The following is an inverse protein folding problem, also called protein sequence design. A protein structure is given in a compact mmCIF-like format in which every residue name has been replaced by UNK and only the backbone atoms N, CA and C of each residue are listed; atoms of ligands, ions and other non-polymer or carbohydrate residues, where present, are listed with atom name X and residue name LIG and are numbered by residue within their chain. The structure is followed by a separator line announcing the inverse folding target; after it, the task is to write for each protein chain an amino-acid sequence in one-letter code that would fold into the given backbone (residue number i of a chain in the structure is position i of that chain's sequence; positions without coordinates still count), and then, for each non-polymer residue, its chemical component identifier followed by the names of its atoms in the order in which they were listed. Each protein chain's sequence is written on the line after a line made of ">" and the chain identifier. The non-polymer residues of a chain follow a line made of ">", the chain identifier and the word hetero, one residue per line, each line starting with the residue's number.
data_IF_733842125520
#
_entry.id   IF_733842125520
#
_cell.length_a   1.000
_cell.length_b   1.000
_cell.length_c   1.000
_cell.angle_alpha   90.00
_cell.angle_beta   90.00
_cell.angle_gamma   90.00
#
_symmetry.space_group_name_H-M   'P 1'
#
loop_
_entity.id
_entity.type
_entity.pdbx_description
1 polymer ?
#
# COMPACT_ATOMS: atom_id res chain seq x y z
N UNK A 1 2.01 -9.38 57.37
CA UNK A 1 2.62 -7.80 57.00
C UNK A 1 4.17 -7.68 56.18
N UNK A 2 4.02 -7.55 55.22
CA UNK A 2 5.60 -6.83 54.63
C UNK A 2 5.17 -5.73 54.56
N UNK A 3 6.04 -4.34 55.51
CA UNK A 3 5.97 -3.08 55.44
C UNK A 3 7.33 -2.56 54.42
N UNK A 4 6.82 -2.09 53.71
CA UNK A 4 7.77 -1.32 53.00
C UNK A 4 8.66 -0.33 53.74
N UNK A 5 10.02 0.60 53.83
CA UNK A 5 10.20 2.10 53.43
C UNK A 5 11.18 2.02 52.71
N UNK A 6 11.62 3.24 52.20
CA UNK A 6 12.67 3.70 51.00
C UNK A 6 13.26 4.85 51.08
N UNK A 7 14.56 5.28 50.50
CA UNK A 7 14.97 6.75 50.84
C UNK A 7 15.98 6.37 49.32
N UNK A 8 16.07 6.77 48.59
CA UNK A 8 16.37 8.77 48.20
C UNK A 8 18.20 8.74 48.92
N UNK A 9 19.40 8.81 47.90
CA UNK A 9 18.99 9.12 46.79
C UNK A 9 21.11 9.04 46.18
N UNK A 10 21.74 10.09 45.15
CA UNK A 10 21.71 11.26 44.58
C UNK A 10 22.74 11.13 43.66
N UNK A 11 22.78 11.33 42.10
CA UNK A 11 23.51 12.05 41.01
C UNK A 11 24.84 11.55 40.54
N UNK A 12 25.31 11.79 39.31
CA UNK A 12 26.50 11.64 38.97
C UNK A 12 27.32 10.71 38.57
N UNK A 13 27.60 10.58 37.30
CA UNK A 13 29.29 10.08 36.76
C UNK A 13 29.52 10.54 35.28
N UNK A 14 29.81 11.99 35.49
CA UNK A 14 30.11 12.39 34.24
C UNK A 14 31.48 12.11 33.74
N UNK A 15 31.48 11.45 32.28
CA UNK A 15 32.59 11.29 31.62
C UNK A 15 32.75 12.56 30.38
N UNK A 16 33.57 13.39 30.39
CA UNK A 16 34.13 14.43 29.00
C UNK A 16 35.15 13.69 27.65
N UNK A 17 34.49 13.93 26.94
CA UNK A 17 35.59 13.43 25.88
C UNK A 17 35.14 14.50 24.19
N UNK A 18 35.84 15.22 24.55
CA UNK A 18 36.21 16.26 23.85
C UNK A 18 37.18 15.71 22.58
N UNK A 19 37.05 15.33 21.58
CA UNK A 19 38.12 14.79 20.49
C UNK A 19 38.12 15.79 19.00
N UNK A 20 38.80 16.14 19.11
CA UNK A 20 39.09 16.62 17.69
C UNK A 20 38.31 16.87 16.60
N UNK A 21 38.09 17.64 15.73
CA UNK A 21 37.57 17.99 14.25
C UNK A 21 38.62 16.95 13.08
N UNK A 22 37.93 16.66 12.10
CA UNK A 22 38.38 15.89 10.93
C UNK A 22 37.22 16.09 10.02
N UNK A 23 37.70 16.79 8.79
CA UNK A 23 37.60 16.40 7.85
C UNK A 23 36.51 16.65 6.80
N UNK A 24 36.21 17.72 6.08
CA UNK A 24 35.41 17.29 4.76
C UNK A 24 35.44 16.46 3.79
N UNK A 25 34.59 15.70 3.57
CA UNK A 25 33.32 15.15 2.76
C UNK A 25 32.41 15.73 2.11
N UNK A 26 31.71 16.19 1.46
CA UNK A 26 32.52 15.81 0.11
C UNK A 26 31.38 15.53 -1.33
N UNK A 27 30.95 16.90 -1.86
CA UNK A 27 29.71 16.76 -2.56
C UNK A 27 30.06 15.66 -3.81
N UNK A 28 29.19 14.70 -3.94
CA UNK A 28 28.74 13.59 -5.24
C UNK A 28 28.01 12.35 -4.22
N UNK A 29 26.68 12.88 -5.48
CA UNK A 29 26.08 11.70 -5.52
C UNK A 29 25.40 10.89 -3.98
N UNK A 30 24.03 12.11 -3.65
CA UNK A 30 22.86 11.14 -3.44
C UNK A 30 21.97 10.87 -4.34
N UNK A 31 22.76 9.88 -5.05
CA UNK A 31 21.49 8.77 -5.80
C UNK A 31 20.85 8.29 -4.85
N UNK A 32 19.37 9.10 -5.00
CA UNK A 32 18.13 9.10 -4.52
C UNK A 32 17.40 7.56 -5.19
N UNK A 33 18.11 6.76 -5.54
CA UNK A 33 17.41 5.73 -6.48
C UNK A 33 16.36 4.36 -5.63
N UNK A 34 15.19 4.74 -5.49
CA UNK A 34 14.35 3.84 -4.93
C UNK A 34 13.96 3.04 -6.00
N UNK A 35 14.53 2.47 -6.43
CA UNK A 35 14.51 1.46 -7.37
C UNK A 35 13.80 -0.20 -7.08
N UNK A 36 13.77 0.18 -5.46
CA UNK A 36 12.89 -1.14 -4.91
C UNK A 36 11.66 -1.09 -4.99
N UNK A 37 10.87 0.10 -5.50
CA UNK A 37 9.19 0.16 -5.80
C UNK A 37 9.15 -0.68 -6.95
N UNK A 38 8.37 -1.92 -7.03
CA UNK A 38 8.08 -2.57 -8.49
C UNK A 38 7.25 -1.56 -9.13
N UNK A 39 7.94 -1.07 -10.02
CA UNK A 39 7.04 -0.33 -11.14
C UNK A 39 5.87 -1.03 -11.98
N UNK A 40 4.73 -0.69 -13.20
CA UNK A 40 3.92 -0.99 -13.57
C UNK A 40 4.14 -1.09 -15.23
N UNK A 41 3.99 -2.15 -15.82
CA UNK A 41 4.47 -2.07 -17.00
C UNK A 41 4.02 -1.03 -17.81
N UNK A 42 4.43 -0.31 -18.63
CA UNK A 42 3.77 0.75 -19.43
C UNK A 42 2.91 0.12 -20.53
N UNK A 43 2.90 -0.71 -20.94
CA UNK A 43 2.05 -1.96 -22.09
C UNK A 43 0.71 -2.19 -21.27
N UNK A 44 0.14 -2.73 -19.56
CA UNK A 44 -0.38 -2.62 -18.68
C UNK A 44 -1.33 -1.21 -18.69
N UNK A 45 -2.75 -1.10 -18.84
CA UNK A 45 -3.38 -0.34 -18.51
C UNK A 45 -4.43 -0.70 -17.48
N UNK A 46 -4.65 0.02 -16.40
CA UNK A 46 -5.96 -0.47 -15.02
C UNK A 46 -7.19 0.32 -15.04
N UNK A 47 -8.34 0.05 -14.77
CA UNK A 47 -9.12 1.13 -14.05
C UNK A 47 -9.80 0.43 -12.97
N UNK A 48 -10.23 0.96 -12.31
CA UNK A 48 -10.98 0.55 -11.21
C UNK A 48 -12.83 1.16 -11.40
N UNK A 49 -13.69 0.49 -10.91
CA UNK A 49 -14.97 0.66 -11.37
C UNK A 49 -15.93 0.18 -9.96
N UNK A 50 -16.49 0.46 -8.96
CA UNK A 50 -16.85 0.62 -7.37
C UNK A 50 -18.46 0.25 -7.94
N UNK A 51 -18.83 -1.19 -7.75
CA UNK A 51 -20.29 -1.63 -7.72
C UNK A 51 -20.88 -1.55 -6.40
N UNK A 52 -20.12 -1.40 -5.50
CA UNK A 52 -20.56 -1.03 -4.18
C UNK A 52 -20.06 -0.36 -3.03
N UNK A 53 -19.73 0.50 -2.48
CA UNK A 53 -21.34 1.51 -2.35
C UNK A 53 -21.74 1.89 -3.94
N UNK A 54 -23.25 2.53 -4.08
CA UNK A 54 -23.52 2.81 -5.83
C UNK A 54 -23.57 4.21 -5.52
N UNK A 55 -22.31 4.70 -5.92
CA UNK A 55 -22.22 6.01 -5.38
C UNK A 55 -23.31 7.00 -6.78
N UNK A 56 -23.63 8.24 -6.28
CA UNK A 56 -24.65 9.11 -7.48
C UNK A 56 -23.74 9.92 -7.76
N UNK A 57 -23.62 9.90 -9.45
CA UNK A 57 -23.05 11.35 -10.06
C UNK A 57 -22.89 12.64 -9.74
N UNK A 58 -22.43 12.47 -8.15
CA UNK A 58 -22.13 13.74 -7.69
C UNK A 58 -22.40 14.35 -6.23
N UNK A 59 -22.02 12.94 -5.90
CA UNK A 59 -21.62 13.02 -4.52
C UNK A 59 -19.91 12.93 -3.88
N UNK A 60 -19.53 13.39 -3.19
CA UNK A 60 -18.12 12.77 -2.89
C UNK A 60 -18.02 11.41 -2.54
N UNK A 61 -16.72 10.86 -3.85
CA UNK A 61 -16.30 9.88 -4.58
C UNK A 61 -16.12 8.83 -3.52
N UNK A 62 -16.00 8.87 -2.60
CA UNK A 62 -15.16 7.92 -1.57
C UNK A 62 -15.70 8.15 0.23
N UNK A 63 -16.97 8.07 0.50
CA UNK A 63 -17.66 7.77 1.71
C UNK A 63 -17.78 5.88 1.96
N UNK A 64 -16.87 5.36 2.20
CA UNK A 64 -16.87 3.91 2.46
C UNK A 64 -17.45 3.56 3.98
N UNK A 65 -19.16 3.83 3.99
CA UNK A 65 -20.06 3.15 4.93
C UNK A 65 -18.89 1.64 5.52
N UNK A 66 -18.54 1.93 6.83
CA UNK A 66 -18.00 0.98 7.91
C UNK A 66 -19.53 0.03 8.18
N UNK A 67 -18.63 -1.89 8.03
CA UNK A 67 -19.89 -2.61 8.59
C UNK A 67 -20.59 -3.17 6.80
N UNK A 68 -20.61 -2.20 6.33
CA UNK A 68 -20.89 -2.29 4.63
C UNK A 68 -20.26 -2.94 4.17
N UNK A 69 -20.54 -3.92 2.78
CA UNK A 69 -19.59 -4.64 1.72
C UNK A 69 -19.50 -3.76 1.14
N UNK A 70 -18.30 -3.22 0.63
CA UNK A 70 -17.56 -2.70 -0.80
C UNK A 70 -17.09 -3.76 -1.56
N UNK A 71 -17.66 -3.43 -2.72
CA UNK A 71 -17.18 -4.10 -4.12
C UNK A 71 -16.59 -3.19 -4.85
N UNK A 72 -15.52 -3.67 -5.65
CA UNK A 72 -15.08 -3.12 -7.20
C UNK A 72 -14.86 -4.18 -7.94
N UNK A 73 -14.72 -3.48 -9.36
CA UNK A 73 -14.14 -4.19 -10.33
C UNK A 73 -12.87 -3.46 -10.92
N UNK A 74 -11.62 -4.72 -11.02
CA UNK A 74 -10.10 -4.16 -11.84
C UNK A 74 -10.40 -4.24 -12.96
N UNK A 75 -10.66 -3.65 -14.27
CA UNK A 75 -9.77 -4.01 -15.20
C UNK A 75 -8.31 -3.89 -15.42
N UNK A 76 -8.48 -4.74 -16.11
CA UNK A 76 -6.46 -5.29 -16.62
C UNK A 76 -6.85 -4.81 -18.23
N UNK A 77 -6.12 -4.60 -18.68
CA UNK A 77 -5.61 -4.34 -20.52
C UNK A 77 -4.51 -4.47 -20.62
N UNK A 78 -4.07 -5.42 -21.50
CA UNK A 78 -2.69 -5.50 -22.07
C UNK A 78 -3.10 -5.38 -23.87
N UNK A 79 -1.77 -3.96 -23.59
CA UNK A 79 -1.59 -3.34 -24.67
C UNK A 79 -0.68 -4.05 -25.63
N UNK A 80 0.65 -4.51 -24.75
CA UNK A 80 2.01 -4.99 -25.47
C UNK A 80 2.06 -5.81 -26.55
N UNK A 81 3.23 -6.81 -26.72
CA UNK A 81 3.61 -7.95 -27.03
C UNK A 81 3.47 -9.50 -26.13
N UNK A 82 3.78 -8.94 -25.35
CA UNK A 82 3.93 -10.26 -24.14
C UNK A 82 2.75 -10.85 -23.53
N UNK A 83 2.29 -11.81 -23.00
CA UNK A 83 1.73 -12.43 -22.57
C UNK A 83 2.41 -12.47 -20.17
N UNK A 84 1.06 -11.42 -19.99
CA UNK A 84 1.37 -11.35 -18.50
C UNK A 84 0.04 -12.44 -17.75
N UNK A 85 0.57 -12.99 -16.91
CA UNK A 85 -0.40 -13.46 -15.62
C UNK A 85 -0.15 -12.78 -14.32
N UNK A 86 -1.72 -12.25 -14.06
CA UNK A 86 -2.42 -11.79 -13.03
C UNK A 86 -2.21 -12.41 -12.18
N UNK A 87 -1.60 -12.10 -10.88
CA UNK A 87 -1.20 -13.17 -9.96
C UNK A 87 -2.18 -13.31 -8.40
N UNK A 88 -2.35 -11.71 -8.01
CA UNK A 88 -3.17 -11.30 -7.11
C UNK A 88 -3.82 -10.11 -7.24
N UNK A 89 -4.74 -9.88 -6.65
CA UNK A 89 -4.95 -8.28 -5.90
C UNK A 89 -4.97 -8.48 -4.36
N UNK A 90 -4.60 -7.63 -4.01
CA UNK A 90 -4.19 -6.66 -2.55
C UNK A 90 -5.26 -6.00 -2.01
N UNK A 91 -5.74 -5.59 -1.02
CA UNK A 91 -6.34 -4.37 -0.73
C UNK A 91 -5.78 -3.76 1.05
N UNK A 92 -5.71 -2.62 0.98
CA UNK A 92 -5.66 -2.18 2.13
C UNK A 92 -5.99 -0.66 2.79
N UNK A 93 -6.59 -0.21 3.81
CA UNK A 93 -6.92 1.11 4.51
C UNK A 93 -5.51 1.48 5.31
N UNK A 94 -5.03 2.55 4.65
CA UNK A 94 -3.67 3.69 5.06
C UNK A 94 -4.10 4.76 5.13
N UNK A 95 -3.18 5.48 6.31
CA UNK A 95 -3.70 6.74 6.87
C UNK A 95 -2.90 8.36 5.56
N UNK A 96 -4.50 8.87 4.99
CA UNK A 96 -3.48 9.61 4.79
C UNK A 96 -2.89 10.89 4.19
N UNK A 97 -2.13 10.95 5.44
CA UNK A 97 -1.13 11.90 6.12
C UNK A 97 0.21 10.48 6.22
N UNK A 98 0.68 9.29 5.85
CA UNK A 98 1.23 8.25 6.13
C UNK A 98 0.80 6.81 5.27
N UNK A 99 1.02 7.14 4.33
CA UNK A 99 1.05 5.70 3.63
C UNK A 99 2.05 4.48 3.91
N UNK A 100 2.67 4.25 4.59
CA UNK A 100 3.55 3.15 5.60
C UNK A 100 2.59 2.86 6.50
N UNK A 101 1.84 2.78 6.95
CA UNK A 101 1.11 2.47 7.93
C UNK A 101 0.01 2.00 7.74
N UNK A 102 -0.70 0.78 7.91
CA UNK A 102 -1.80 -0.19 7.55
C UNK A 102 -2.54 0.26 8.92
N UNK A 103 -3.88 0.47 8.24
CA UNK A 103 -4.88 0.90 9.36
C UNK A 103 -5.87 -0.89 9.25
N UNK A 104 -6.04 -1.15 8.18
CA UNK A 104 -6.79 -2.68 7.63
C UNK A 104 -6.13 -3.26 6.40
N UNK A 105 -5.50 -4.58 6.85
CA UNK A 105 -5.03 -5.20 5.65
C UNK A 105 -6.42 -6.39 5.06
N UNK A 106 -6.83 -6.58 3.85
CA UNK A 106 -7.64 -7.23 3.42
C UNK A 106 -7.28 -8.35 2.78
N UNK A 107 -8.00 -9.46 2.44
CA UNK A 107 -7.78 -10.71 1.88
C UNK A 107 -6.68 -10.48 0.50
N UNK A 108 -5.76 -11.22 0.51
CA UNK A 108 -4.67 -11.06 -0.98
C UNK A 108 -5.60 -12.29 -1.65
N UNK A 109 -6.18 -12.12 -2.77
CA UNK A 109 -6.93 -13.00 -4.13
C UNK A 109 -6.38 -13.51 -4.92
N UNK A 110 -5.61 -14.57 -4.43
CA UNK A 110 -5.01 -14.80 -5.86
C UNK A 110 -5.86 -15.67 -6.91
N UNK A 111 -5.52 -15.27 -7.98
CA UNK A 111 -6.45 -15.31 -9.65
C UNK A 111 -5.58 -16.21 -10.43
N UNK A 112 -3.72 -16.06 -10.47
CA UNK A 112 -3.46 -16.59 -11.20
C UNK A 112 -3.70 -16.70 -12.69
N UNK A 113 -4.24 -15.72 -13.78
CA UNK A 113 -4.75 -15.50 -14.72
C UNK A 113 -4.36 -15.23 -16.11
N UNK A 114 -3.62 -15.83 -16.80
CA UNK A 114 -3.24 -15.32 -17.89
C UNK A 114 -4.44 -14.16 -18.84
N UNK A 115 -3.43 -13.30 -19.77
CA UNK A 115 -4.31 -12.30 -20.24
C UNK A 115 -3.04 -12.10 -21.17
N UNK A 116 -3.51 -12.62 -22.61
CA UNK A 116 -2.60 -12.32 -23.90
C UNK A 116 -2.77 -10.78 -24.34
N UNK A 117 -1.96 -10.52 -25.49
CA UNK A 117 -1.85 -9.13 -26.05
C UNK A 117 -2.92 -8.83 -26.60
N UNK A 118 -3.48 -7.72 -26.26
CA UNK A 118 -4.49 -7.00 -26.67
C UNK A 118 -6.21 -7.59 -26.44
N UNK A 119 -5.88 -8.55 -24.96
CA UNK A 119 -6.85 -9.15 -24.26
C UNK A 119 -6.84 -8.07 -23.21
N UNK A 120 -8.45 -7.80 -22.43
CA UNK A 120 -8.63 -7.62 -21.28
C UNK A 120 -9.03 -8.50 -20.65
N UNK A 121 -9.30 -8.41 -18.89
CA UNK A 121 -9.41 -9.23 -17.76
C UNK A 121 -9.92 -8.10 -17.06
N UNK A 122 -10.96 -9.07 -16.19
CA UNK A 122 -11.55 -8.51 -14.86
C UNK A 122 -11.48 -8.65 -13.69
N UNK A 123 -11.14 -8.88 -13.31
CA UNK A 123 -10.80 -8.47 -11.52
C UNK A 123 -11.80 -8.44 -10.45
N UNK A 124 -12.82 -9.60 -10.08
CA UNK A 124 -13.72 -8.43 -8.56
C UNK A 124 -13.29 -8.88 -7.20
N UNK A 125 -13.10 -7.92 -7.02
CA UNK A 125 -12.87 -8.06 -5.19
C UNK A 125 -13.95 -7.26 -4.18
N UNK A 126 -14.19 -7.85 -3.39
CA UNK A 126 -15.09 -7.49 -1.67
C UNK A 126 -14.73 -7.25 -0.75
N UNK A 127 -15.10 -6.54 -0.23
CA UNK A 127 -13.99 -6.59 1.50
C UNK A 127 -15.48 -5.96 2.33
N UNK A 128 -15.35 -5.82 3.42
CA UNK A 128 -16.02 -5.29 5.12
C UNK A 128 -15.34 -4.48 5.83
N UNK A 129 -15.22 -3.34 5.64
CA UNK A 129 -14.22 -1.81 7.16
C UNK A 129 -15.32 -2.95 8.30
N UNK A 130 -14.02 -2.70 9.29
CA UNK A 130 -13.82 -3.04 10.36
C UNK A 130 -15.06 -1.55 10.96
N UNK A 131 -16.18 -1.61 11.81
CA UNK A 131 -16.40 -0.64 12.09
C UNK A 131 -16.12 -0.03 13.75
N UNK A 132 -15.07 -0.56 13.85
CA UNK A 132 -13.80 0.55 14.62
C UNK A 132 -13.35 1.58 13.94
N UNK A 133 -13.37 1.16 12.75
CA UNK A 133 -12.80 2.66 12.00
C UNK A 133 -14.05 4.07 11.16
N UNK A 134 -15.50 3.58 11.88
CA UNK A 134 -16.13 4.27 10.99
C UNK A 134 -16.22 5.86 11.69
N UNK A 135 -15.99 6.78 10.49
CA UNK A 135 -16.01 7.70 10.67
C UNK A 135 -14.43 8.29 10.68
N UNK A 136 -13.69 8.00 10.67
CA UNK A 136 -11.88 8.09 10.61
C UNK A 136 -11.60 8.30 8.91
N UNK A 137 -10.98 9.29 8.35
CA UNK A 137 -10.15 9.73 7.39
C UNK A 137 -9.00 8.66 6.95
N UNK A 138 -9.51 7.76 5.83
CA UNK A 138 -8.64 6.45 5.85
C UNK A 138 -8.40 6.76 3.97
N UNK A 139 -7.54 5.99 3.68
CA UNK A 139 -7.51 6.20 1.93
C UNK A 139 -7.26 4.92 1.58
N UNK A 140 -8.11 3.89 0.15
CA UNK A 140 -7.92 2.55 -0.07
C UNK A 140 -6.96 2.66 -1.05
N UNK A 141 -6.15 1.64 -0.53
CA UNK A 141 -4.53 1.36 -1.56
C UNK A 141 -5.43 -0.05 -2.18
N UNK A 142 -5.27 -0.11 -3.15
CA UNK A 142 -5.65 -0.99 -3.67
C UNK A 142 -4.20 -1.56 -4.83
N UNK A 143 -3.62 -2.84 -5.02
CA UNK A 143 -2.85 -2.95 -5.46
C UNK A 143 -2.80 -5.01 -6.14
N UNK A 144 -2.64 -4.67 -7.23
CA UNK A 144 -2.43 -5.55 -8.60
C UNK A 144 -1.39 -5.99 -8.85
N UNK A 145 -0.81 -7.51 -8.40
CA UNK A 145 0.23 -8.47 -8.81
C UNK A 145 0.49 -8.81 -10.22
N UNK A 146 1.48 -8.42 -10.97
CA UNK A 146 1.65 -10.10 -11.95
C UNK A 146 2.70 -9.47 -12.65
N UNK A 147 3.05 -10.55 -13.27
CA UNK A 147 4.10 -11.26 -14.08
C UNK A 147 4.29 -11.21 -15.56
N UNK A 148 4.91 -11.16 -16.32
CA UNK A 148 5.31 -11.20 -17.44
C UNK A 148 5.60 -12.73 -17.49
N UNK A 149 5.29 -13.48 -18.80
CA UNK A 149 6.27 -14.66 -18.92
C UNK A 149 8.22 -15.21 -19.27
N UNK A 150 8.68 -13.41 -18.88
CA UNK A 150 10.32 -13.75 -18.74
C UNK A 150 10.09 -13.74 -16.99
N UNK A 151 9.26 -13.89 -16.14
CA UNK A 151 9.28 -13.72 -14.78
C UNK A 151 9.60 -12.29 -14.58
N UNK A 152 9.67 -11.58 -14.90
CA UNK A 152 9.48 -9.87 -14.69
C UNK A 152 8.55 -9.68 -13.63
N UNK A 153 8.13 -9.00 -12.35
CA UNK A 153 7.28 -8.94 -11.80
C UNK A 153 6.97 -7.68 -11.75
N UNK A 154 5.54 -7.09 -11.93
CA UNK A 154 5.17 -5.80 -11.75
C UNK A 154 3.82 -5.52 -10.73
N UNK A 155 4.31 -4.50 -10.49
CA UNK A 155 2.49 -3.74 -9.35
C UNK A 155 2.06 -2.86 -10.04
N UNK A 156 0.60 -2.49 -10.16
CA UNK A 156 0.02 -1.57 -10.03
C UNK A 156 -0.91 -1.14 -8.84
N UNK A 157 -0.11 -0.10 -8.11
CA UNK A 157 -0.98 0.51 -7.23
C UNK A 157 -2.06 2.27 -7.55
N UNK A 158 -3.27 1.57 -7.01
CA UNK A 158 -3.91 3.03 -7.44
C UNK A 158 -4.37 3.32 -5.58
N UNK A 159 -4.74 4.69 -5.59
CA UNK A 159 -5.04 5.23 -4.05
C UNK A 159 -6.42 6.00 -4.81
N UNK A 160 -7.43 6.15 -3.46
CA UNK A 160 -8.72 6.27 -3.65
C UNK A 160 -9.43 6.78 -2.45
#
# INVERSE_FOLDING_TARGET
>A
NILARAEEDELDDVVDIEGEDSQVVGDDALGDDDDSAVKSSQDVETTILFTKPITSLGDNVFDLQAGFPVEFLVGFVNKGSEDYIVESMEASFRYPMDYTYYIQNFTALPYNKEVKPKQEATFAYSFIPNEAFAGRPFGLNVQLNYRDNSGNFYQVMKWL
#
